data_IF_684055145023
#
_entry.id   IF_684055145023
#
_cell.length_a   1.000
_cell.length_b   1.000
_cell.length_c   1.000
_cell.angle_alpha   90.00
_cell.angle_beta   90.00
_cell.angle_gamma   90.00
#
_symmetry.space_group_name_H-M   'P 1'
#
loop_
_entity.id
_entity.type
_entity.pdbx_description
1 polymer ?
#
# COMPACT_ATOMS: atom_id res chain seq x y z
N UNK A 1 -1.30 23.24 -25.51
CA UNK A 1 0.15 22.33 -24.74
C UNK A 1 0.09 22.97 -23.21
N UNK A 2 0.39 21.74 -22.59
CA UNK A 2 0.72 22.26 -21.55
C UNK A 2 2.20 21.30 -21.05
N UNK A 3 2.23 21.71 -20.05
CA UNK A 3 3.84 21.29 -19.31
C UNK A 3 3.72 20.23 -18.90
N UNK A 4 4.80 19.30 -18.40
CA UNK A 4 4.39 17.44 -17.97
C UNK A 4 6.10 17.73 -17.31
N UNK A 5 6.04 17.47 -16.30
CA UNK A 5 7.21 16.16 -15.80
C UNK A 5 7.06 14.70 -15.78
N UNK A 6 7.95 14.21 -16.10
CA UNK A 6 7.98 12.51 -16.57
C UNK A 6 8.99 12.33 -15.46
N UNK A 7 8.44 11.25 -14.42
CA UNK A 7 8.79 10.35 -13.72
C UNK A 7 8.72 8.88 -13.75
N UNK A 8 9.88 8.64 -14.17
CA UNK A 8 10.17 6.89 -15.15
C UNK A 8 10.98 6.40 -14.66
N UNK A 9 11.38 5.38 -13.80
CA UNK A 9 13.05 5.08 -13.58
C UNK A 9 13.81 3.93 -14.76
N UNK A 10 12.82 3.42 -15.62
CA UNK A 10 13.25 2.71 -17.07
C UNK A 10 13.84 3.66 -17.53
N UNK A 11 15.09 2.99 -18.18
CA UNK A 11 15.74 4.00 -18.78
C UNK A 11 15.64 3.73 -20.21
N UNK A 12 14.92 2.81 -20.66
CA UNK A 12 14.03 2.76 -22.38
C UNK A 12 12.73 2.85 -22.21
N UNK A 13 12.15 3.03 -21.72
CA UNK A 13 10.67 3.60 -21.52
C UNK A 13 10.39 4.88 -21.48
N UNK A 14 11.46 5.59 -20.56
CA UNK A 14 11.36 7.07 -20.47
C UNK A 14 11.72 8.04 -21.49
N UNK A 15 12.46 7.34 -22.35
CA UNK A 15 12.93 8.55 -23.43
C UNK A 15 12.07 8.25 -24.84
N UNK A 16 11.29 7.01 -24.82
CA UNK A 16 10.10 6.79 -25.26
C UNK A 16 9.36 7.19 -25.31
N UNK A 17 8.51 7.37 -23.66
CA UNK A 17 7.43 7.88 -23.36
C UNK A 17 7.35 9.45 -23.42
N UNK A 18 8.68 9.89 -23.66
CA UNK A 18 8.71 11.66 -23.70
C UNK A 18 8.68 11.78 -25.04
N UNK A 19 9.32 11.30 -26.53
CA UNK A 19 9.14 11.08 -27.32
C UNK A 19 7.51 11.05 -28.22
N UNK A 20 6.89 10.16 -27.25
CA UNK A 20 5.35 9.75 -27.93
C UNK A 20 4.69 10.68 -27.22
N UNK A 21 5.04 11.10 -26.40
CA UNK A 21 3.80 12.18 -25.73
C UNK A 21 3.81 13.47 -25.99
N UNK A 22 5.39 14.05 -26.60
CA UNK A 22 5.58 15.60 -27.32
C UNK A 22 5.59 15.21 -28.56
N UNK A 23 4.94 14.27 -29.54
CA UNK A 23 4.43 13.68 -30.87
C UNK A 23 3.48 13.85 -30.25
N UNK A 24 2.21 13.88 -29.98
CA UNK A 24 0.81 14.10 -29.76
C UNK A 24 0.82 15.38 -29.63
N UNK A 25 1.64 16.25 -30.05
CA UNK A 25 1.47 18.29 -30.00
C UNK A 25 0.58 18.56 -28.88
N UNK A 26 0.01 18.03 -28.00
CA UNK A 26 -0.41 18.46 -27.05
C UNK A 26 0.26 18.90 -25.74
N UNK A 27 1.44 18.28 -25.40
CA UNK A 27 1.97 18.13 -24.36
C UNK A 27 3.82 18.52 -24.83
N UNK A 28 4.04 19.34 -23.79
CA UNK A 28 5.46 19.52 -23.54
C UNK A 28 6.25 19.11 -22.72
N UNK A 29 7.53 18.09 -22.55
CA UNK A 29 7.74 17.54 -21.56
C UNK A 29 9.23 18.45 -21.10
N UNK A 30 8.97 19.28 -19.93
CA UNK A 30 10.18 19.67 -19.48
C UNK A 30 11.00 19.97 -18.74
N UNK A 31 10.74 18.70 -17.94
CA UNK A 31 11.82 17.50 -17.58
C UNK A 31 11.38 16.33 -17.16
N UNK A 32 12.44 15.11 -17.23
CA UNK A 32 12.16 13.79 -16.99
C UNK A 32 13.43 13.43 -16.35
N UNK A 33 12.93 12.87 -14.95
CA UNK A 33 13.43 12.15 -14.03
C UNK A 33 13.68 10.32 -13.78
N UNK A 34 14.13 9.57 -13.26
CA UNK A 34 14.42 8.05 -12.59
C UNK A 34 13.78 8.31 -11.00
N UNK A 35 13.87 9.28 -10.63
CA UNK A 35 13.53 8.99 -8.54
C UNK A 35 12.75 9.97 -8.43
N UNK A 36 12.19 9.84 -7.18
CA UNK A 36 10.95 10.54 -6.91
C UNK A 36 11.92 12.13 -5.70
N UNK A 37 12.47 11.99 -5.88
CA UNK A 37 13.64 12.84 -5.32
C UNK A 37 13.98 14.04 -6.28
N UNK A 38 14.57 13.70 -7.79
CA UNK A 38 14.73 14.53 -8.72
C UNK A 38 13.51 14.89 -9.12
N UNK A 39 12.01 14.29 -8.58
CA UNK A 39 11.07 14.99 -8.91
C UNK A 39 10.51 15.87 -8.26
N UNK A 40 10.55 15.71 -7.05
CA UNK A 40 10.84 16.85 -5.75
C UNK A 40 11.28 18.37 -6.52
N UNK A 41 12.73 17.79 -6.23
CA UNK A 41 13.53 18.55 -6.61
C UNK A 41 13.04 19.50 -7.92
N UNK A 42 13.30 19.12 -8.94
CA UNK A 42 12.57 19.84 -9.69
C UNK A 42 11.32 21.03 -9.84
N UNK A 43 10.20 20.23 -8.61
CA UNK A 43 9.20 20.63 -8.47
C UNK A 43 9.21 22.18 -7.72
N UNK A 44 10.37 22.56 -6.86
CA UNK A 44 10.36 22.70 -5.81
C UNK A 44 11.30 24.35 -6.88
N UNK A 45 11.89 23.99 -7.85
CA UNK A 45 12.23 25.24 -9.27
C UNK A 45 11.65 25.66 -9.59
N UNK A 46 10.11 24.62 -10.24
CA UNK A 46 9.42 25.16 -11.60
C UNK A 46 8.32 24.29 -11.05
N UNK A 47 7.04 24.26 -11.62
CA UNK A 47 5.41 23.68 -11.28
C UNK A 47 5.17 23.32 -13.03
N UNK A 48 4.84 22.05 -13.24
CA UNK A 48 4.60 21.61 -14.43
C UNK A 48 3.24 21.52 -14.22
N UNK A 49 2.66 22.01 -15.26
CA UNK A 49 0.90 21.86 -15.27
C UNK A 49 0.73 20.27 -15.04
N UNK A 50 1.28 19.42 -15.10
CA UNK A 50 1.15 18.08 -14.58
C UNK A 50 1.96 17.02 -14.20
N UNK A 51 2.19 15.57 -13.47
CA UNK A 51 3.39 14.81 -13.28
C UNK A 51 2.22 13.30 -14.19
N UNK A 52 3.18 12.81 -14.86
CA UNK A 52 3.39 11.62 -15.05
C UNK A 52 4.65 10.73 -14.10
N UNK A 53 3.91 10.03 -13.57
CA UNK A 53 4.69 9.20 -12.36
C UNK A 53 4.34 7.95 -12.25
N UNK A 54 5.59 6.89 -12.65
CA UNK A 54 5.58 5.43 -12.05
C UNK A 54 5.40 5.45 -10.40
N UNK A 55 4.71 4.55 -10.29
CA UNK A 55 3.96 3.95 -9.01
C UNK A 55 5.82 3.14 -8.34
N UNK A 56 6.13 2.67 -8.75
CA UNK A 56 7.68 1.92 -8.63
C UNK A 56 9.15 2.83 -9.29
N UNK A 57 9.89 3.26 -8.27
CA UNK A 57 10.71 4.21 -8.91
C UNK A 57 11.84 3.83 -7.95
N UNK A 58 13.23 4.03 -8.73
CA UNK A 58 14.55 3.87 -8.16
C UNK A 58 14.56 4.50 -7.32
N UNK A 59 15.09 4.40 -6.02
CA UNK A 59 15.02 5.26 -5.20
C UNK A 59 14.82 5.16 -3.60
N UNK A 60 14.50 5.88 -2.39
CA UNK A 60 13.91 5.82 -1.39
C UNK A 60 12.48 5.79 -0.85
N UNK A 61 12.06 6.74 -2.52
CA UNK A 61 10.46 7.18 -2.35
C UNK A 61 10.20 6.24 -3.16
N UNK A 62 8.68 5.83 -3.18
CA UNK A 62 8.05 5.69 -4.33
C UNK A 62 7.55 6.63 -5.11
N UNK A 63 6.52 6.39 -5.87
CA UNK A 63 5.91 7.38 -6.41
C UNK A 63 4.84 7.96 -6.11
N UNK A 64 3.80 7.25 -5.36
CA UNK A 64 2.70 7.50 -4.55
C UNK A 64 3.55 8.34 -3.01
N UNK A 65 4.17 8.19 -2.76
CA UNK A 65 5.14 8.82 -1.38
C UNK A 65 6.00 10.07 -2.18
N UNK A 66 5.85 10.39 -2.68
CA UNK A 66 6.66 11.28 -3.93
C UNK A 66 5.61 12.47 -4.31
N UNK A 67 4.24 11.92 -4.61
CA UNK A 67 3.27 12.82 -5.09
C UNK A 67 2.63 13.10 -3.77
N UNK A 68 2.61 12.36 -3.09
CA UNK A 68 2.05 13.24 -1.23
C UNK A 68 3.10 14.02 -0.51
N UNK A 69 4.22 14.01 -0.88
CA UNK A 69 5.36 15.20 -0.29
C UNK A 69 5.72 15.86 -1.65
N UNK A 70 5.36 16.10 -2.82
CA UNK A 70 5.18 17.43 -3.38
C UNK A 70 3.59 17.94 -3.80
N UNK A 71 2.70 17.06 -2.93
CA UNK A 71 1.09 17.98 -2.69
C UNK A 71 1.42 18.57 -1.26
N UNK A 72 2.15 18.15 -0.93
CA UNK A 72 2.28 19.29 0.94
C UNK A 72 2.83 20.62 0.57
N UNK A 73 3.44 20.72 -0.90
CA UNK A 73 3.53 22.44 -0.96
C UNK A 73 3.09 22.44 -2.55
N UNK A 74 2.02 21.60 -3.01
CA UNK A 74 2.12 22.53 -4.06
C UNK A 74 0.24 21.25 -4.60
N UNK A 75 -0.68 21.55 -2.86
CA UNK A 75 -1.84 20.24 -3.10
C UNK A 75 -2.52 20.30 -4.20
N UNK A 76 -2.57 20.97 -5.10
CA UNK A 76 -3.53 20.63 -6.38
C UNK A 76 -2.82 20.31 -7.38
N UNK A 77 -1.28 19.75 -7.66
CA UNK A 77 -0.24 19.39 -8.78
C UNK A 77 -1.71 18.55 -9.29
N UNK A 78 -1.45 18.26 -10.15
CA UNK A 78 -2.40 16.93 -10.88
C UNK A 78 -1.23 16.05 -11.25
N UNK A 79 -1.39 15.07 -10.73
CA UNK A 79 -0.82 13.65 -10.64
C UNK A 79 -1.27 12.39 -11.54
N UNK A 80 -0.99 11.82 -12.81
CA UNK A 80 -1.09 10.24 -13.07
C UNK A 80 -0.21 9.10 -12.80
N UNK A 81 -0.71 8.62 -12.03
CA UNK A 81 -0.01 7.28 -12.02
C UNK A 81 0.07 6.26 -13.08
N UNK A 82 0.45 5.92 -13.47
CA UNK A 82 1.20 5.04 -14.38
C UNK A 82 2.05 3.93 -14.11
N UNK A 83 1.41 2.41 -13.49
CA UNK A 83 2.23 1.39 -13.34
C UNK A 83 2.00 0.04 -14.25
N UNK A 84 2.66 -0.94 -13.64
CA UNK A 84 2.91 -2.03 -13.64
C UNK A 84 2.18 -2.69 -12.50
N UNK A 85 3.07 -2.92 -11.27
CA UNK A 85 2.59 -3.27 -10.47
C UNK A 85 1.26 -3.61 -9.95
N UNK A 86 1.13 -4.65 -9.04
CA UNK A 86 0.20 -5.37 -8.69
C UNK A 86 0.17 -5.56 -7.05
N UNK A 87 1.05 -4.90 -6.30
CA UNK A 87 1.33 -5.05 -5.13
C UNK A 87 0.38 -4.38 -3.79
N UNK A 88 0.14 -5.23 -3.06
CA UNK A 88 -1.10 -4.52 -1.77
C UNK A 88 -0.14 -3.68 -1.21
N UNK A 89 1.51 -3.65 -1.40
CA UNK A 89 1.36 -2.47 -0.25
C UNK A 89 1.51 -0.86 -1.00
N UNK A 90 1.62 -1.15 -2.65
CA UNK A 90 1.26 0.16 -3.18
C UNK A 90 -0.11 0.88 -3.42
N UNK A 91 -0.91 -0.29 -3.45
CA UNK A 91 -2.44 -0.01 -2.98
C UNK A 91 -3.14 0.34 -1.80
N UNK A 92 -2.59 0.29 -0.77
CA UNK A 92 -2.31 0.40 0.55
C UNK A 92 -2.10 2.08 0.69
N UNK A 93 -0.26 2.22 0.76
CA UNK A 93 -0.11 3.50 0.07
C UNK A 93 -1.07 4.47 0.00
N UNK A 94 -1.28 4.48 -1.39
CA UNK A 94 -2.57 4.89 -2.43
C UNK A 94 -3.43 5.71 -1.93
N UNK A 95 -4.33 4.49 -0.87
CA UNK A 95 -5.38 4.51 0.28
C UNK A 95 -5.02 5.88 1.61
N UNK A 96 -3.87 5.51 1.75
CA UNK A 96 -3.64 6.31 3.03
C UNK A 96 -2.86 7.81 2.74
N UNK A 97 -2.80 7.99 1.35
CA UNK A 97 -2.78 9.10 0.49
C UNK A 97 -3.47 10.33 0.42
N UNK A 98 -4.61 9.63 0.71
CA UNK A 98 -5.92 10.66 0.68
C UNK A 98 -5.81 11.74 -0.27
N UNK A 99 -5.52 11.24 -1.55
CA UNK A 99 -5.73 11.77 -2.93
C UNK A 99 -6.90 12.05 -3.47
N UNK A 100 -7.47 13.05 -3.19
CA UNK A 100 -9.25 12.64 -3.61
C UNK A 100 -9.62 13.56 -4.76
N UNK A 101 -8.44 14.41 -5.63
CA UNK A 101 -8.78 14.90 -6.98
C UNK A 101 -7.91 15.32 -7.67
N UNK A 102 -7.82 15.73 -9.00
CA UNK A 102 -6.54 16.30 -9.74
C UNK A 102 -5.89 14.80 -9.40
N UNK A 103 -6.14 13.77 -10.40
CA UNK A 103 -5.41 12.35 -10.26
C UNK A 103 -5.90 11.94 -11.55
N UNK A 104 -4.79 10.57 -11.96
CA UNK A 104 -5.49 9.07 -12.27
C UNK A 104 -4.29 8.43 -11.88
N UNK A 105 -5.00 7.21 -11.91
CA UNK A 105 -4.59 6.28 -11.77
C UNK A 105 -4.63 5.25 -12.80
N UNK A 106 -3.67 4.64 -13.54
CA UNK A 106 -3.91 3.43 -14.63
C UNK A 106 -2.92 2.60 -14.65
N UNK A 107 -3.05 1.34 -15.22
CA UNK A 107 -2.23 0.04 -15.70
C UNK A 107 -1.82 0.61 -16.87
N UNK A 108 -0.32 0.51 -17.25
CA UNK A 108 0.80 0.37 -18.42
C UNK A 108 0.08 -0.36 -19.29
N UNK A 109 -0.52 -1.35 -19.11
CA UNK A 109 -0.95 -2.88 -19.88
C UNK A 109 -1.74 -2.18 -20.54
N UNK A 110 -2.89 -1.40 -20.28
CA UNK A 110 -4.42 -0.79 -20.50
C UNK A 110 -4.18 0.09 -21.28
N UNK A 111 -3.27 1.43 -21.23
CA UNK A 111 -2.56 2.65 -21.65
C UNK A 111 -1.29 2.63 -22.01
N UNK A 112 -1.01 1.49 -23.28
CA UNK A 112 -0.27 1.28 -23.81
C UNK A 112 0.52 2.95 -24.75
N UNK A 113 -0.06 3.33 -25.54
CA UNK A 113 -0.12 4.59 -26.53
C UNK A 113 -0.41 5.86 -25.47
N UNK A 114 0.95 6.92 -25.90
CA UNK A 114 0.71 8.51 -25.41
C UNK A 114 -0.39 8.93 -25.52
N UNK A 115 -1.09 8.79 -26.51
CA UNK A 115 -2.30 9.10 -27.00
C UNK A 115 -3.99 8.75 -26.04
N UNK A 116 -3.36 7.82 -25.35
CA UNK A 116 -3.91 7.26 -24.16
C UNK A 116 -4.19 8.22 -23.05
N UNK A 117 -2.72 8.41 -22.32
CA UNK A 117 -2.60 9.09 -21.64
C UNK A 117 -3.03 10.47 -21.40
N UNK A 118 -2.57 11.34 -22.46
CA UNK A 118 -3.07 12.85 -22.88
C UNK A 118 -4.49 12.95 -22.11
N UNK A 119 -5.93 12.25 -22.48
CA UNK A 119 -7.10 12.73 -21.96
C UNK A 119 -7.39 12.25 -20.21
N UNK A 120 -6.28 11.54 -20.09
CA UNK A 120 -6.34 11.42 -18.28
C UNK A 120 -5.40 12.63 -17.72
N UNK A 121 -4.24 13.17 -18.04
CA UNK A 121 -3.52 14.16 -17.75
C UNK A 121 -4.55 15.96 -18.11
N UNK A 122 -5.34 15.66 -18.84
CA UNK A 122 -6.00 16.20 -19.28
C UNK A 122 -7.41 16.83 -17.84
N UNK A 123 -7.71 15.34 -17.96
CA UNK A 123 -8.75 15.64 -16.51
C UNK A 123 -8.76 15.59 -15.25
N UNK A 124 -6.93 15.38 -15.29
CA UNK A 124 -6.59 15.55 -13.79
C UNK A 124 -6.13 17.12 -13.58
N UNK A 125 -5.67 17.72 -14.69
CA UNK A 125 -5.27 18.97 -15.10
C UNK A 125 -7.16 20.04 -14.48
N UNK A 126 -8.24 19.43 -14.91
CA UNK A 126 -8.89 20.12 -14.75
C UNK A 126 -10.20 19.68 -13.49
N UNK A 127 -9.13 18.76 -12.37
CA UNK A 127 -9.50 18.34 -11.17
C UNK A 127 -10.22 17.40 -11.36
N UNK A 128 -10.88 16.69 -12.05
CA UNK A 128 -10.80 15.31 -12.15
C UNK A 128 -9.97 13.85 -11.63
N UNK A 129 -10.81 13.34 -11.62
CA UNK A 129 -10.10 12.19 -10.89
C UNK A 129 -10.46 10.77 -11.77
N UNK A 130 -9.65 9.97 -11.87
CA UNK A 130 -10.11 8.54 -12.46
C UNK A 130 -9.22 7.56 -12.13
N UNK A 131 -9.52 6.55 -11.71
CA UNK A 131 -8.73 4.69 -11.46
C UNK A 131 -9.43 3.96 -12.43
N UNK A 132 -8.43 3.27 -13.24
CA UNK A 132 -8.45 2.02 -13.84
C UNK A 132 -9.42 1.06 -13.53
N UNK A 133 -10.48 0.49 -13.55
CA UNK A 133 -11.18 -0.30 -13.36
C UNK A 133 -10.07 -1.76 -12.30
N UNK A 134 -9.10 -1.97 -13.26
CA UNK A 134 -8.81 -3.62 -12.84
C UNK A 134 -8.31 -2.63 -11.26
N UNK A 135 -7.32 -1.56 -11.79
CA UNK A 135 -7.39 -1.31 -10.12
C UNK A 135 -7.80 -0.76 -9.02
N UNK A 136 -9.20 -0.10 -9.48
CA UNK A 136 -10.40 0.13 -8.26
C UNK A 136 -10.70 -1.48 -7.65
N UNK A 137 -10.84 -2.43 -8.36
CA UNK A 137 -10.85 -3.50 -7.96
C UNK A 137 -10.17 -4.30 -7.21
N UNK A 138 -8.57 -3.76 -7.21
CA UNK A 138 -7.72 -4.35 -6.63
C UNK A 138 -7.72 -4.02 -5.06
N UNK A 139 -7.84 -2.38 -5.33
CA UNK A 139 -7.70 -1.46 -4.15
C UNK A 139 -8.80 -2.14 -3.28
N UNK A 140 -10.09 -2.03 -3.97
CA UNK A 140 -11.16 -2.76 -3.04
C UNK A 140 -10.94 -4.19 -2.18
N UNK A 141 -10.53 -5.05 -3.06
CA UNK A 141 -9.42 -6.00 -2.23
C UNK A 141 -8.90 -6.26 -1.18
N UNK A 142 -7.70 -5.43 -1.38
CA UNK A 142 -6.95 -4.76 -0.24
C UNK A 142 -7.38 -4.30 0.74
N UNK A 143 -8.38 -3.43 0.84
CA UNK A 143 -9.41 -3.53 1.62
C UNK A 143 -10.33 -4.27 2.42
N UNK A 144 -10.93 -5.17 1.96
CA UNK A 144 -11.34 -6.28 2.62
C UNK A 144 -10.64 -6.88 3.68
N UNK A 145 -9.10 -7.51 2.76
CA UNK A 145 -8.25 -8.18 3.33
C UNK A 145 -8.00 -6.98 4.33
N UNK A 146 -7.69 -6.08 4.59
CA UNK A 146 -7.13 -5.07 5.57
C UNK A 146 -8.01 -5.15 7.00
N UNK A 147 -9.79 -5.01 6.43
CA UNK A 147 -10.54 -5.20 7.24
C UNK A 147 -10.48 -6.38 8.11
N UNK A 148 -10.23 -7.70 7.48
CA UNK A 148 -10.52 -8.82 8.04
C UNK A 148 -8.67 -9.20 8.34
N UNK A 149 -8.32 -8.38 8.51
CA UNK A 149 -6.89 -8.79 9.15
C UNK A 149 -6.88 -8.86 10.71
N UNK A 150 -6.80 -10.25 11.23
CA UNK A 150 -6.56 -10.00 12.51
C UNK A 150 -5.51 -9.79 13.14
N UNK A 151 -4.31 -9.35 12.58
CA UNK A 151 -3.26 -8.52 12.99
C UNK A 151 -3.40 -6.54 12.82
N UNK A 152 -4.49 -6.70 12.46
CA UNK A 152 -4.85 -5.03 12.76
C UNK A 152 -5.48 -4.75 13.85
N UNK A 153 -5.91 -5.84 14.53
CA UNK A 153 -6.60 -5.82 15.78
C UNK A 153 -5.56 -5.99 17.28
N UNK A 154 -4.36 -5.69 16.68
CA UNK A 154 -2.78 -5.87 17.80
C UNK A 154 -2.37 -4.71 17.61
N UNK A 155 -1.84 -4.33 18.85
CA UNK A 155 -0.44 -3.48 18.71
C UNK A 155 0.74 -3.96 18.37
N UNK A 156 1.93 -2.99 18.07
CA UNK A 156 2.68 -3.73 17.60
C UNK A 156 3.71 -4.79 18.36
N UNK A 157 3.73 -4.63 19.58
CA UNK A 157 4.59 -5.67 20.46
C UNK A 157 3.29 -7.27 20.33
N UNK A 158 2.27 -6.99 20.56
CA UNK A 158 1.32 -8.15 20.39
C UNK A 158 1.30 -8.78 18.54
N UNK A 159 1.89 -7.91 17.86
CA UNK A 159 1.61 -8.65 16.28
C UNK A 159 3.03 -9.25 15.96
N UNK A 160 4.32 -9.23 17.00
CA UNK A 160 5.15 -9.43 16.95
C UNK A 160 5.43 -10.20 18.16
N UNK A 161 5.07 -11.11 18.89
CA UNK A 161 4.30 -12.29 19.96
C UNK A 161 3.50 -13.17 18.80
N UNK A 162 2.43 -12.56 18.34
CA UNK A 162 1.57 -13.53 17.63
C UNK A 162 2.43 -14.12 16.39
N UNK A 163 3.35 -13.28 15.68
CA UNK A 163 4.58 -14.14 14.58
C UNK A 163 5.22 -14.78 15.19
N UNK A 164 5.90 -14.65 16.25
CA UNK A 164 6.94 -15.61 16.97
C UNK A 164 6.37 -16.50 17.11
N UNK A 165 5.13 -16.75 17.75
CA UNK A 165 4.46 -17.52 18.43
C UNK A 165 3.41 -18.77 17.44
N UNK A 166 3.29 -17.92 16.13
CA UNK A 166 3.29 -18.94 14.94
C UNK A 166 4.38 -19.87 14.03
N UNK A 167 5.28 -19.18 14.44
CA UNK A 167 7.12 -20.08 14.32
C UNK A 167 6.79 -21.16 15.41
N UNK A 168 5.91 -21.48 16.14
CA UNK A 168 6.19 -22.36 17.23
C UNK A 168 7.52 -22.05 18.13
N UNK A 169 7.43 -21.01 18.64
CA UNK A 169 8.11 -20.67 20.11
C UNK A 169 8.03 -20.59 20.73
N UNK A 170 8.43 -20.70 22.03
CA UNK A 170 7.69 -21.04 23.22
C UNK A 170 7.74 -20.05 24.28
N UNK A 171 7.43 -19.24 25.33
CA UNK A 171 6.93 -17.91 25.40
C UNK A 171 8.92 -17.67 26.15
N UNK A 172 9.26 -18.69 26.63
CA UNK A 172 10.87 -18.15 27.17
C UNK A 172 11.57 -17.95 25.80
N UNK A 173 11.37 -18.40 24.60
CA UNK A 173 12.36 -18.19 23.61
C UNK A 173 11.75 -16.77 22.85
N UNK A 174 10.24 -16.27 22.86
CA UNK A 174 9.81 -14.98 22.89
C UNK A 174 10.20 -13.77 23.75
N UNK A 175 9.94 -14.43 25.08
CA UNK A 175 11.46 -13.43 25.42
C UNK A 175 12.68 -12.50 25.35
N UNK A 176 13.68 -14.06 25.30
CA UNK A 176 14.62 -14.31 24.92
C UNK A 176 15.01 -13.15 23.75
N UNK A 177 14.34 -13.43 22.42
CA UNK A 177 14.06 -12.92 21.30
C UNK A 177 13.81 -11.49 21.11
N UNK A 178 12.86 -11.10 22.17
CA UNK A 178 12.60 -9.57 22.85
C UNK A 178 13.08 -8.86 23.41
N UNK A 179 14.09 -9.10 24.24
CA UNK A 179 15.08 -8.68 25.20
C UNK A 179 14.17 -8.26 26.77
N UNK A 180 13.25 -9.40 26.93
CA UNK A 180 12.50 -9.15 27.81
C UNK A 180 12.84 -10.16 28.66
N UNK A 181 13.01 -10.16 30.47
CA UNK A 181 13.35 -10.57 31.56
C UNK A 181 12.92 -11.72 32.02
N UNK A 182 11.52 -11.75 31.40
CA UNK A 182 10.61 -12.67 31.90
C UNK A 182 9.37 -13.11 31.58
N UNK A 183 9.46 -14.64 30.64
CA UNK A 183 8.19 -15.67 30.15
C UNK A 183 6.75 -14.80 30.36
N UNK A 184 6.26 -14.25 31.94
CA UNK A 184 5.24 -13.69 32.44
C UNK A 184 5.15 -12.83 31.47
N UNK A 185 5.78 -11.65 30.86
CA UNK A 185 5.03 -10.65 30.17
C UNK A 185 4.79 -11.06 28.79
N UNK A 186 5.24 -12.02 28.14
CA UNK A 186 4.81 -13.04 26.94
C UNK A 186 3.37 -13.22 27.51
N UNK A 187 3.56 -14.34 28.80
CA UNK A 187 2.34 -14.47 29.00
C UNK A 187 1.18 -13.84 29.22
N UNK A 188 1.22 -12.32 29.33
CA UNK A 188 0.44 -11.57 29.73
C UNK A 188 -0.19 -11.40 27.98
N UNK A 189 0.58 -10.91 27.36
CA UNK A 189 0.66 -10.45 26.04
C UNK A 189 0.02 -11.36 25.30
N UNK A 190 0.21 -12.92 25.22
CA UNK A 190 -0.67 -13.58 24.83
C UNK A 190 -1.83 -13.75 25.59
N UNK A 191 -2.15 -13.43 27.11
CA UNK A 191 -3.29 -13.12 27.12
C UNK A 191 -4.21 -11.91 26.33
N UNK A 192 -3.63 -10.52 26.20
CA UNK A 192 -4.08 -10.01 25.56
C UNK A 192 -4.66 -10.29 23.64
N UNK A 193 -3.63 -10.92 23.05
CA UNK A 193 -4.02 -11.46 22.02
C UNK A 193 -5.33 -12.16 21.21
N UNK A 194 -5.11 -13.39 22.69
CA UNK A 194 -6.11 -14.03 22.71
C UNK A 194 -8.00 -13.57 23.11
N UNK A 195 -7.63 -12.19 24.03
CA UNK A 195 -8.80 -11.38 24.28
C UNK A 195 -9.07 -10.57 22.91
N UNK A 196 -8.07 -10.17 22.06
CA UNK A 196 -8.46 -9.48 20.87
C UNK A 196 -9.09 -10.49 19.91
N UNK A 197 -8.63 -11.84 19.59
CA UNK A 197 -9.12 -12.72 18.78
C UNK A 197 -10.11 -13.41 19.53
N UNK A 198 -10.57 -12.75 20.43
CA UNK A 198 -11.86 -13.41 20.85
C UNK A 198 -12.05 -15.23 21.22
N UNK A 199 -10.72 -15.39 21.60
CA UNK A 199 -9.96 -16.47 21.96
C UNK A 199 -10.38 -17.27 23.16
N UNK A 200 -10.21 -16.82 24.48
CA UNK A 200 -10.49 -16.96 25.58
C UNK A 200 -11.80 -17.98 26.35
N UNK A 201 -11.89 -18.93 25.61
CA UNK A 201 -12.98 -19.88 26.51
C UNK A 201 -11.93 -20.38 27.69
N UNK A 202 -12.43 -20.52 29.14
CA UNK A 202 -12.21 -20.97 30.04
C UNK A 202 -10.61 -21.19 30.70
N UNK A 203 -10.54 -21.45 31.73
CA UNK A 203 -8.89 -21.60 32.07
C UNK A 203 -7.98 -22.92 31.86
N UNK A 204 -9.11 -23.94 31.12
CA UNK A 204 -8.55 -25.10 30.86
C UNK A 204 -8.28 -24.87 29.46
N UNK A 205 -7.84 -24.28 28.64
CA UNK A 205 -7.62 -24.10 27.34
C UNK A 205 -6.80 -23.56 26.54
N UNK A 206 -5.72 -22.74 27.49
CA UNK A 206 -4.24 -21.94 27.22
C UNK A 206 -3.59 -23.21 25.52
N UNK A 207 -3.53 -23.91 25.54
CA UNK A 207 -3.24 -25.20 24.68
C UNK A 207 -4.26 -24.50 23.48
N UNK A 208 -5.18 -24.53 23.74
CA UNK A 208 -6.21 -24.61 22.61
C UNK A 208 -5.91 -22.77 21.97
N UNK A 209 -6.56 -21.97 23.21
CA UNK A 209 -5.88 -20.46 22.09
C UNK A 209 -4.50 -20.52 21.64
N UNK A 210 -3.54 -20.93 21.97
CA UNK A 210 -2.12 -21.35 21.53
C UNK A 210 -2.30 -21.55 19.77
N UNK A 211 -3.17 -22.84 19.72
CA UNK A 211 -3.17 -23.50 18.52
C UNK A 211 -4.24 -23.02 17.44
N UNK A 212 -5.23 -22.20 18.17
CA UNK A 212 -6.22 -20.89 17.87
C UNK A 212 -5.45 -20.00 16.72
N UNK A 213 -4.53 -19.30 17.75
CA UNK A 213 -4.24 -18.14 17.70
C UNK A 213 -2.94 -18.42 16.37
N UNK A 214 -2.06 -19.27 15.92
CA UNK A 214 -1.46 -20.09 15.61
C UNK A 214 -2.25 -20.31 13.77
N UNK A 215 -3.18 -20.89 13.68
CA UNK A 215 -3.77 -20.99 12.59
C UNK A 215 -4.26 -19.91 12.19
N UNK A 216 -4.59 -18.72 13.09
CA UNK A 216 -5.42 -17.52 12.91
C UNK A 216 -4.14 -16.87 11.66
N UNK A 217 -3.03 -16.50 12.45
CA UNK A 217 -1.98 -15.92 11.85
C UNK A 217 -1.42 -16.40 10.71
N UNK A 218 -1.64 -17.75 10.51
CA UNK A 218 -1.10 -18.58 9.10
C UNK A 218 -2.26 -18.36 8.17
N UNK A 219 -3.50 -17.88 8.22
CA UNK A 219 -4.69 -17.58 7.14
C UNK A 219 -4.77 -16.48 7.11
N UNK A 220 -4.14 -15.73 7.92
CA UNK A 220 -4.68 -14.31 7.92
C UNK A 220 -5.83 -13.95 7.93
N UNK A 221 -7.15 -14.81 8.83
CA UNK A 221 -8.18 -14.41 8.95
C UNK A 221 -8.53 -14.58 10.17
N UNK A 222 -9.69 -13.69 10.66
CA UNK A 222 -10.15 -14.20 11.95
C UNK A 222 -11.11 -15.03 12.04
N UNK A 223 -10.64 -16.22 12.48
CA UNK A 223 -11.61 -17.40 12.90
C UNK A 223 -12.55 -17.21 13.73
N UNK A 224 -13.61 -17.68 14.20
CA UNK A 224 -14.65 -17.98 15.10
C UNK A 224 -14.48 -19.69 15.64
N UNK A 225 -14.56 -20.78 16.73
CA UNK A 225 -14.73 -21.95 16.40
C UNK A 225 -16.08 -21.77 17.27
N UNK A 226 -16.72 -22.62 17.01
CA UNK A 226 -17.84 -23.19 17.51
C UNK A 226 -17.71 -24.51 18.29
N UNK A 227 -18.86 -24.90 18.89
CA UNK A 227 -18.82 -25.54 20.13
C UNK A 227 -18.77 -27.44 19.40
N UNK A 228 -18.90 -27.30 18.20
CA UNK A 228 -19.12 -28.60 17.18
C UNK A 228 -17.51 -29.06 16.51
N UNK A 229 -16.78 -27.62 17.52
CA UNK A 229 -15.22 -28.12 16.32
C UNK A 229 -15.16 -27.15 14.77
N UNK A 230 -16.62 -26.92 14.44
CA UNK A 230 -16.87 -26.14 13.37
C UNK A 230 -15.44 -25.23 13.31
N UNK A 231 -15.14 -24.25 12.46
CA UNK A 231 -14.71 -22.96 12.12
C UNK A 231 -15.35 -22.16 11.07
N UNK A 232 -15.65 -20.64 11.70
CA UNK A 232 -16.24 -19.95 10.91
C UNK A 232 -15.30 -18.53 10.46
N UNK A 233 -15.11 -18.10 9.16
CA UNK A 233 -14.56 -16.85 9.42
C UNK A 233 -15.68 -15.35 9.54
N UNK A 234 -14.98 -14.80 10.33
CA UNK A 234 -15.34 -13.71 10.92
C UNK A 234 -15.42 -12.49 9.57
N UNK A 235 -16.46 -12.30 8.56
CA UNK A 235 -17.08 -11.15 7.37
C UNK A 235 -17.67 -10.32 8.72
N UNK A 236 -16.34 -9.45 8.95
CA UNK A 236 -16.82 -7.26 9.16
C UNK A 236 -17.41 -6.85 7.99
#
# INVERSE_FOLDING_TARGET
MFTLLLVEDNPKLRPALKMGLEATGKTQVIHDCDSGEGAMEFCLQQSPDAILMDVQLAGEMNGIETAVSIRREFPRIPVVFYSIQDDDAYYRAFRRAGILSHYAYVRKSNYLLPQMIVPLLKDAINGRSFIDPDIENRVQEVRRKDKNDPMALLEPNEQEVALLLAQGMSNEQIAARMGFRDKRTISRINGQIYTAWQLNETAADKKIARTRAVIIVQSGQLLIWQEDGGKEIVNC
#
